data_IF_169077301137
#
_entry.id   IF_169077301137
#
_cell.length_a   1.000
_cell.length_b   1.000
_cell.length_c   1.000
_cell.angle_alpha   90.00
_cell.angle_beta   90.00
_cell.angle_gamma   90.00
#
_symmetry.space_group_name_H-M   'P 1'
#
loop_
_entity.id
_entity.type
_entity.pdbx_description
1 polymer ?
#
# COMPACT_ATOMS: atom_id res chain seq x y z
N UNK A 1 31.46 24.61 12.70
CA UNK A 1 30.92 23.66 11.71
C UNK A 1 29.57 23.03 11.96
N UNK A 2 28.55 23.54 11.61
CA UNK A 2 27.45 22.47 12.08
C UNK A 2 26.89 20.98 11.15
N UNK A 3 27.33 20.18 11.79
CA UNK A 3 26.95 18.97 11.06
C UNK A 3 25.62 19.04 10.87
N UNK A 4 25.17 18.86 9.26
CA UNK A 4 23.60 18.91 9.10
C UNK A 4 23.26 17.35 9.05
N UNK A 5 23.26 16.65 10.05
CA UNK A 5 22.65 15.31 10.46
C UNK A 5 21.56 15.30 9.18
N UNK A 6 21.82 14.87 8.24
CA UNK A 6 20.47 14.09 6.68
C UNK A 6 19.79 12.80 8.25
N UNK A 7 19.14 13.67 8.19
CA UNK A 7 17.43 13.00 9.17
C UNK A 7 16.90 12.23 7.92
N UNK A 8 17.15 10.39 8.04
CA UNK A 8 16.30 10.15 7.41
C UNK A 8 14.66 10.36 7.23
N UNK A 9 14.21 10.78 6.23
CA UNK A 9 13.00 11.00 6.00
C UNK A 9 12.32 9.97 7.26
N UNK A 10 11.16 9.91 7.99
CA UNK A 10 10.62 8.98 8.33
C UNK A 10 9.34 8.05 7.56
N UNK A 11 9.65 7.01 7.18
CA UNK A 11 9.20 5.76 6.55
C UNK A 11 8.35 4.66 7.38
N UNK A 12 7.99 3.83 6.96
CA UNK A 12 7.66 2.76 6.73
C UNK A 12 7.27 1.91 5.82
N UNK A 13 7.87 0.55 6.01
CA UNK A 13 7.24 -0.49 4.34
C UNK A 13 5.68 -1.01 4.96
N UNK A 14 5.82 -1.30 3.48
CA UNK A 14 4.09 -1.86 3.98
C UNK A 14 3.61 -2.54 2.65
N UNK A 15 2.72 -3.34 2.67
CA UNK A 15 2.28 -4.38 1.61
C UNK A 15 0.69 -4.17 1.14
N UNK A 16 0.73 -3.54 0.02
CA UNK A 16 -0.53 -3.19 -0.60
C UNK A 16 -1.23 -4.79 -0.93
N UNK A 17 -2.54 -4.95 -0.55
CA UNK A 17 -3.20 -5.56 -0.94
C UNK A 17 -4.43 -5.51 -2.04
N UNK A 18 -4.28 -5.97 -3.38
CA UNK A 18 -5.12 -5.66 -4.50
C UNK A 18 -6.09 -7.22 -4.55
N UNK A 19 -7.44 -6.54 -5.13
CA UNK A 19 -8.65 -7.75 -5.52
C UNK A 19 -8.68 -7.32 -6.40
N UNK A 20 -9.00 -8.16 -7.21
CA UNK A 20 -9.82 -8.58 -8.62
C UNK A 20 -11.44 -8.60 -8.30
N UNK A 21 -12.17 -8.01 -8.78
CA UNK A 21 -13.47 -7.69 -9.16
C UNK A 21 -14.12 -8.18 -10.00
N UNK A 22 -14.97 -8.50 -10.26
CA UNK A 22 -15.69 -8.58 -11.80
C UNK A 22 -16.67 -6.88 -12.13
N UNK A 23 -16.72 -6.92 -13.00
CA UNK A 23 -17.05 -5.43 -13.75
C UNK A 23 -18.83 -5.85 -14.06
N UNK A 24 -19.55 -5.00 -13.23
CA UNK A 24 -20.95 -5.45 -14.11
C UNK A 24 -21.79 -4.69 -14.79
N UNK A 25 -22.38 -4.53 -15.59
CA UNK A 25 -23.07 -4.14 -16.62
C UNK A 25 -22.35 -4.12 -18.27
N UNK A 26 -22.81 -2.56 -18.96
CA UNK A 26 -22.26 -2.56 -20.08
C UNK A 26 -20.84 -2.42 -20.39
N UNK A 27 -20.17 -2.20 -19.48
CA UNK A 27 -18.71 -1.69 -19.50
C UNK A 27 -17.93 -2.97 -19.55
N UNK A 28 -18.33 -3.91 -18.90
CA UNK A 28 -18.21 -5.84 -18.68
C UNK A 28 -17.51 -5.70 -20.13
N UNK A 29 -17.67 -5.38 -21.51
CA UNK A 29 -17.65 -6.19 -22.40
C UNK A 29 -16.22 -5.42 -22.86
N UNK A 30 -15.73 -4.52 -22.34
CA UNK A 30 -14.06 -3.93 -23.16
C UNK A 30 -13.51 -4.27 -21.55
N UNK A 31 -13.94 -4.05 -20.46
CA UNK A 31 -13.14 -4.74 -18.95
C UNK A 31 -14.22 -5.72 -18.58
N UNK A 32 -13.48 -6.95 -18.31
CA UNK A 32 -14.12 -7.82 -17.13
C UNK A 32 -14.06 -7.78 -15.79
N UNK A 33 -12.87 -7.13 -15.94
CA UNK A 33 -12.75 -6.84 -14.10
C UNK A 33 -11.81 -5.64 -13.90
N UNK A 34 -11.64 -5.25 -12.40
CA UNK A 34 -11.08 -3.78 -12.16
C UNK A 34 -10.26 -4.45 -10.97
N UNK A 35 -8.99 -3.83 -10.73
CA UNK A 35 -8.49 -3.86 -9.42
C UNK A 35 -8.75 -2.98 -8.65
N UNK A 36 -9.34 -3.33 -7.34
CA UNK A 36 -9.76 -2.70 -6.34
C UNK A 36 -8.64 -3.11 -5.22
N UNK A 37 -7.94 -1.35 -3.93
CA UNK A 37 -7.43 -2.04 -3.05
C UNK A 37 -8.69 -1.97 -2.11
N UNK A 38 -8.09 -3.37 -1.20
CA UNK A 38 -8.06 -3.79 -0.43
C UNK A 38 -7.91 -3.68 1.02
N UNK A 39 -6.48 -4.19 0.95
CA UNK A 39 -6.43 -3.53 2.43
C UNK A 39 -4.69 -2.87 2.14
N UNK A 40 -3.89 -1.91 2.87
CA UNK A 40 -2.58 -1.87 3.48
C UNK A 40 -2.08 -1.72 4.14
N UNK A 41 -1.31 -2.47 4.48
CA UNK A 41 -0.67 -3.62 5.79
C UNK A 41 0.60 -3.11 6.35
N UNK A 42 1.07 -2.46 7.45
CA UNK A 42 2.86 -2.01 8.06
C UNK A 42 3.33 -3.56 8.09
N UNK A 43 4.22 -3.71 7.72
CA UNK A 43 5.25 -4.88 7.44
C UNK A 43 6.60 -4.49 8.02
N UNK A 44 6.98 -5.62 9.06
CA UNK A 44 8.37 -5.44 8.99
C UNK A 44 9.28 -4.94 7.96
N UNK A 45 10.61 -4.42 8.01
CA UNK A 45 11.42 -4.09 7.43
C UNK A 45 12.42 -5.10 6.92
N UNK A 46 12.60 -5.38 5.17
CA UNK A 46 13.29 -6.03 4.79
C UNK A 46 12.27 -7.51 4.41
N UNK A 47 11.07 -7.53 4.58
CA UNK A 47 10.15 -8.75 3.86
C UNK A 47 10.46 -8.74 2.47
N UNK A 48 9.99 -9.86 2.15
CA UNK A 48 10.35 -10.00 0.67
C UNK A 48 9.33 -9.38 -0.43
N UNK A 49 9.51 -8.47 -0.96
CA UNK A 49 9.12 -7.67 -2.07
C UNK A 49 8.58 -7.77 -3.23
N UNK A 50 8.06 -9.39 -3.49
CA UNK A 50 7.33 -10.04 -4.24
C UNK A 50 6.18 -10.25 -4.35
N UNK A 51 5.82 -9.88 -5.79
CA UNK A 51 3.84 -9.54 -6.01
C UNK A 51 4.21 -10.98 -5.65
N UNK A 52 2.74 -11.86 -5.34
CA UNK A 52 2.37 -12.88 -4.70
C UNK A 52 0.98 -12.97 -4.95
N UNK A 53 0.03 -14.25 -5.54
CA UNK A 53 -1.25 -14.22 -5.35
C UNK A 53 -1.75 -14.89 -3.75
N UNK A 54 -2.60 -14.28 -3.59
CA UNK A 54 -3.51 -14.84 -2.16
C UNK A 54 -4.54 -15.96 -2.76
N UNK A 55 -4.72 -16.75 -1.91
CA UNK A 55 -5.35 -18.18 -2.24
C UNK A 55 -6.33 -17.34 -1.31
N UNK A 56 -7.86 -16.91 -1.97
CA UNK A 56 -9.17 -16.57 -1.38
C UNK A 56 -10.01 -17.69 -1.14
N UNK A 57 -10.65 -17.78 -0.25
CA UNK A 57 -12.49 -18.57 -0.12
C UNK A 57 -13.34 -18.16 -0.52
N UNK A 58 -13.16 -16.71 -0.79
CA UNK A 58 -14.43 -16.15 -1.21
C UNK A 58 -14.34 -16.28 -2.72
N UNK A 59 -13.68 -16.90 -3.45
CA UNK A 59 -13.82 -16.71 -4.87
C UNK A 59 -13.17 -15.46 -5.45
N UNK A 60 -12.84 -14.77 -4.60
CA UNK A 60 -12.02 -13.59 -6.03
C UNK A 60 -10.59 -13.63 -5.83
N UNK A 61 -10.02 -13.16 -6.42
CA UNK A 61 -8.73 -13.16 -7.03
C UNK A 61 -7.99 -12.03 -6.00
N UNK A 62 -6.91 -12.31 -4.79
CA UNK A 62 -6.14 -11.07 -4.31
C UNK A 62 -4.73 -11.40 -4.62
N UNK A 63 -3.78 -9.98 -4.53
CA UNK A 63 -2.37 -10.02 -4.87
C UNK A 63 -1.72 -9.06 -4.18
N UNK A 64 -0.86 -9.53 -3.22
CA UNK A 64 -0.32 -8.98 -2.31
C UNK A 64 1.51 -8.22 -3.07
N UNK A 65 1.30 -7.31 -2.59
CA UNK A 65 2.03 -6.36 -3.08
C UNK A 65 3.22 -5.93 -2.12
N UNK A 66 4.52 -6.37 -1.46
CA UNK A 66 5.14 -6.08 -0.21
C UNK A 66 6.46 -5.35 -0.72
N UNK A 67 7.21 -5.03 0.44
CA UNK A 67 8.46 -4.12 0.14
C UNK A 67 7.96 -2.29 -0.52
N UNK A 68 6.94 -2.42 -0.37
CA UNK A 68 6.38 -0.84 -1.00
C UNK A 68 6.80 0.43 0.19
N UNK A 69 7.62 1.57 0.33
CA UNK A 69 7.89 2.33 1.06
C UNK A 69 6.92 3.24 1.24
N UNK A 70 6.01 3.83 2.34
CA UNK A 70 5.57 4.54 2.26
C UNK A 70 6.64 6.01 3.25
N UNK A 71 6.72 6.89 2.46
CA UNK A 71 7.31 8.55 3.18
C UNK A 71 6.49 9.40 3.21
N UNK A 72 7.10 10.20 4.89
CA UNK A 72 5.94 11.05 4.98
C UNK A 72 7.23 12.19 4.60
N UNK A 73 6.27 13.44 3.97
CA UNK A 73 7.07 14.49 3.86
C UNK A 73 6.58 15.63 4.36
N UNK A 74 7.36 16.81 4.49
CA UNK A 74 7.00 18.15 5.51
C UNK A 74 5.51 18.44 5.34
N UNK A 75 5.20 18.62 4.17
CA UNK A 75 4.03 19.43 3.58
C UNK A 75 2.76 18.21 3.80
N UNK A 76 2.73 16.87 4.00
CA UNK A 76 1.99 15.63 4.46
C UNK A 76 1.51 16.45 5.25
N UNK A 77 2.23 16.89 6.66
CA UNK A 77 1.62 16.69 8.05
C UNK A 77 1.33 18.22 8.24
N UNK A 78 0.89 19.12 7.22
CA UNK A 78 0.77 20.03 7.65
C UNK A 78 -0.75 20.33 7.96
N UNK A 79 -1.01 21.31 9.12
CA UNK A 79 -2.54 21.05 9.91
C UNK A 79 -2.41 19.79 10.93
N UNK A 80 -1.69 18.93 11.24
CA UNK A 80 -1.85 17.71 11.46
C UNK A 80 -0.98 17.89 13.10
N UNK A 81 -1.51 17.76 14.02
CA UNK A 81 -1.23 17.97 15.71
C UNK A 81 -0.93 16.20 15.79
N UNK A 82 0.35 15.91 16.27
CA UNK A 82 0.67 14.59 16.39
C UNK A 82 -0.22 14.31 18.65
N UNK A 83 -0.95 13.38 18.47
CA UNK A 83 -1.16 13.40 19.48
C UNK A 83 -0.23 12.46 20.39
N UNK A 84 0.67 13.01 21.09
CA UNK A 84 1.61 12.33 22.05
C UNK A 84 0.51 12.31 23.19
N UNK A 85 0.62 11.02 23.80
CA UNK A 85 0.27 10.79 25.26
C UNK A 85 1.28 10.18 25.90
#
# INVERSE_FOLDING_TARGET
MSQLSSSRRPCIEVAVTMRREPIVGAMSRWQSHRWVLDSVDVIEEGQPSSATKLTSLDGNERWIHAGLKVELFTDDAEGYYLNVT
#
